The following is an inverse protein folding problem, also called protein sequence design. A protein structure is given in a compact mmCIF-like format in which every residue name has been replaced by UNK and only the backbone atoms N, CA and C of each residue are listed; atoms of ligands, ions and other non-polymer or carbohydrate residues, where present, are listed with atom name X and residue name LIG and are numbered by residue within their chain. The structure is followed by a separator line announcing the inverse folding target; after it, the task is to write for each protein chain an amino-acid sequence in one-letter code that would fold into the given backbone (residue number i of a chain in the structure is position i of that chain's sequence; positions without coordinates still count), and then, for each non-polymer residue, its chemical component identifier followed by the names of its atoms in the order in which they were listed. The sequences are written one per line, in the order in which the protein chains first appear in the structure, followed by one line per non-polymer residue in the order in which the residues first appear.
data_IF_833488570277
#
_entry.id   IF_833488570277
#
_cell.length_a   1.000
_cell.length_b   1.000
_cell.length_c   1.000
_cell.angle_alpha   90.00
_cell.angle_beta   90.00
_cell.angle_gamma   90.00
#
_symmetry.space_group_name_H-M   'P 1'
#
loop_
_entity.id
_entity.type
_entity.pdbx_description
1 polymer ?
#
# COMPACT_ATOMS: atom_id res chain seq x y z
N UNK A 1 10.11 28.52 5.50
CA UNK A 1 10.58 27.93 6.43
C UNK A 1 10.10 26.32 5.32
N UNK A 2 11.24 26.18 4.58
CA UNK A 2 10.01 24.63 3.55
C UNK A 2 11.46 24.15 4.12
N UNK A 3 10.98 22.36 4.20
CA UNK A 3 12.11 21.33 4.17
C UNK A 3 11.38 20.08 4.20
N UNK A 4 11.30 19.20 3.54
CA UNK A 4 10.87 17.80 3.79
C UNK A 4 10.31 17.24 2.16
N UNK A 5 10.43 18.39 1.19
CA UNK A 5 9.27 17.69 -0.28
C UNK A 5 10.57 17.43 -1.82
N UNK A 6 11.66 17.27 -1.22
CA UNK A 6 12.05 16.62 -2.51
C UNK A 6 12.17 15.30 -3.22
N UNK A 7 11.40 14.35 -2.68
CA UNK A 7 11.64 13.31 -3.14
C UNK A 7 10.33 12.68 -4.11
N UNK A 8 9.34 13.66 -4.29
CA UNK A 8 8.19 13.42 -4.97
C UNK A 8 7.89 13.83 -6.54
N UNK A 9 8.82 14.52 -7.36
CA UNK A 9 8.77 14.98 -8.65
C UNK A 9 10.10 14.15 -9.41
N UNK A 10 9.25 13.06 -9.99
CA UNK A 10 9.19 13.10 -11.03
C UNK A 10 7.93 12.87 -11.71
N UNK A 11 7.05 12.87 -12.61
CA UNK A 11 6.43 12.15 -13.34
C UNK A 11 5.29 12.85 -14.38
N UNK A 12 5.36 13.25 -15.44
CA UNK A 12 3.97 14.34 -16.54
C UNK A 12 3.86 13.61 -17.65
N UNK A 13 2.87 13.64 -18.03
CA UNK A 13 1.82 13.56 -19.17
C UNK A 13 1.65 12.28 -20.00
N UNK A 14 0.24 11.71 -19.64
CA UNK A 14 -0.61 11.84 -20.77
C UNK A 14 -1.91 11.75 -19.89
N UNK A 15 -3.29 12.40 -21.15
CA UNK A 15 -4.38 12.24 -20.56
C UNK A 15 -5.32 11.04 -21.21
N UNK A 16 -6.06 10.35 -19.99
CA UNK A 16 -7.75 10.47 -20.63
C UNK A 16 -8.23 9.47 -19.09
N UNK A 17 -9.31 10.07 -18.43
CA UNK A 17 -10.53 9.32 -17.75
C UNK A 17 -10.71 8.37 -17.27
N UNK A 18 -10.68 8.32 -16.01
CA UNK A 18 -11.24 7.39 -15.19
C UNK A 18 -12.86 8.34 -14.71
N UNK A 19 -13.25 9.76 -15.55
CA UNK A 19 -14.04 10.48 -14.67
C UNK A 19 -14.95 10.10 -15.27
N UNK A 20 -15.65 9.19 -15.98
CA UNK A 20 -17.02 8.77 -16.55
C UNK A 20 -18.10 7.61 -16.20
N UNK A 21 -17.54 6.71 -15.72
CA UNK A 21 -18.22 5.51 -15.53
C UNK A 21 -17.95 4.58 -14.35
N UNK A 22 -17.35 4.83 -13.28
CA UNK A 22 -17.24 4.52 -11.71
C UNK A 22 -17.93 4.83 -10.89
N UNK A 23 -18.90 6.01 -10.92
CA UNK A 23 -19.54 6.12 -9.36
C UNK A 23 -19.81 5.07 -8.58
N UNK A 24 -20.25 4.02 -8.70
CA UNK A 24 -20.86 2.81 -8.21
C UNK A 24 -19.78 2.56 -7.61
N UNK A 25 -18.36 2.55 -7.39
CA UNK A 25 -17.37 2.01 -7.32
C UNK A 25 -16.22 3.05 -5.93
N UNK A 26 -17.14 4.22 -5.60
CA UNK A 26 -16.64 5.03 -4.78
C UNK A 26 -17.72 5.92 -3.97
N UNK A 27 -17.00 6.64 -2.80
CA UNK A 27 -18.75 7.35 -1.88
C UNK A 27 -17.50 8.45 -1.53
N UNK A 28 -18.52 9.56 -1.76
CA UNK A 28 -17.41 10.68 -1.30
C UNK A 28 -18.15 11.16 0.39
N UNK A 29 -16.74 11.36 1.22
CA UNK A 29 -16.54 11.31 2.58
C UNK A 29 -16.10 13.00 2.75
N UNK A 30 -15.54 13.45 2.11
CA UNK A 30 -14.84 15.29 2.04
C UNK A 30 -15.43 15.78 1.28
N UNK A 31 -16.51 16.74 0.94
CA UNK A 31 -16.66 17.46 -0.24
C UNK A 31 -15.71 18.97 -0.10
N UNK A 32 -15.30 19.34 -1.43
CA UNK A 32 -14.70 20.42 -1.40
C UNK A 32 -13.79 20.19 -2.32
N UNK A 33 -12.86 21.36 -2.24
CA UNK A 33 -11.50 21.45 -3.74
C UNK A 33 -10.47 20.75 -2.86
N UNK A 34 -9.82 19.55 -3.11
CA UNK A 34 -10.02 18.56 -3.57
C UNK A 34 -11.07 17.67 -2.45
N UNK A 35 -12.07 17.77 -3.44
CA UNK A 35 -13.67 16.16 -3.03
C UNK A 35 -13.04 14.93 -3.02
N UNK A 36 -12.60 14.47 -1.84
CA UNK A 36 -12.17 13.23 -1.06
C UNK A 36 -13.20 12.07 -1.37
N UNK A 37 -12.85 11.13 -2.04
CA UNK A 37 -13.98 10.03 -1.90
C UNK A 37 -13.02 8.52 -1.51
N UNK A 38 -13.94 7.83 -0.87
CA UNK A 38 -13.54 6.46 -0.58
C UNK A 38 -13.56 5.53 -1.92
N UNK A 39 -12.83 4.85 -1.97
CA UNK A 39 -13.39 3.84 -2.92
C UNK A 39 -13.38 2.36 -2.32
N UNK A 40 -14.29 1.56 -3.57
CA UNK A 40 -15.04 0.35 -2.96
C UNK A 40 -14.51 -0.59 -3.52
N UNK A 41 -13.50 -1.17 -3.19
CA UNK A 41 -12.51 -2.13 -3.51
C UNK A 41 -13.51 -3.76 -3.52
N UNK A 42 -13.07 -4.70 -3.82
CA UNK A 42 -13.09 -5.87 -3.52
C UNK A 42 -12.42 -6.48 -2.24
N UNK A 43 -12.68 -6.94 -1.86
CA UNK A 43 -12.36 -7.75 -0.14
C UNK A 43 -12.35 -8.78 -0.11
N UNK A 44 -11.04 -9.67 0.46
CA UNK A 44 -11.51 -11.31 0.68
C UNK A 44 -10.39 -11.36 1.87
N UNK A 45 -10.34 -12.06 2.54
CA UNK A 45 -8.99 -13.39 3.73
C UNK A 45 -8.72 -14.10 3.11
N UNK A 46 -7.98 -14.26 3.06
CA UNK A 46 -6.99 -15.47 2.85
C UNK A 46 -6.17 -16.23 4.14
N UNK A 47 -6.62 -17.30 4.66
CA UNK A 47 -5.86 -17.20 6.12
C UNK A 47 -5.65 -15.90 6.68
N UNK A 48 -4.69 -15.39 7.03
CA UNK A 48 -4.02 -14.07 7.64
C UNK A 48 -3.96 -13.07 6.89
N UNK A 49 -3.97 -12.81 5.86
CA UNK A 49 -3.96 -11.53 5.06
C UNK A 49 -4.99 -10.97 4.70
N UNK A 50 -5.41 -10.03 4.15
CA UNK A 50 -6.21 -9.04 3.90
C UNK A 50 -5.56 -8.58 2.70
N UNK A 51 -6.84 -9.32 1.59
CA UNK A 51 -6.53 -8.33 -0.26
C UNK A 51 -7.92 -7.61 -0.45
N UNK A 52 -7.25 -6.78 -1.19
CA UNK A 52 -7.82 -5.59 -1.43
C UNK A 52 -7.49 -5.17 -2.62
N UNK A 53 -8.98 -5.27 -3.85
CA UNK A 53 -8.75 -5.49 -5.26
C UNK A 53 -9.08 -4.52 -5.43
N UNK A 54 -8.85 -3.46 -6.59
CA UNK A 54 -9.64 -2.21 -7.68
C UNK A 54 -8.68 -2.99 -8.88
N UNK A 55 -10.05 -3.11 -9.49
CA UNK A 55 -10.10 -3.85 -10.97
C UNK A 55 -10.12 -5.29 -11.29
N UNK A 56 -9.71 -5.57 -12.63
CA UNK A 56 -9.76 -7.07 -12.57
C UNK A 56 -8.69 -7.19 -13.33
N UNK A 57 -8.13 -8.65 -12.91
CA UNK A 57 -6.24 -8.93 -13.53
C UNK A 57 -6.66 -9.40 -14.50
N UNK A 58 -5.71 -9.01 -15.78
CA UNK A 58 -4.72 -9.73 -16.48
C UNK A 58 -4.08 -10.33 -16.70
N UNK A 59 -4.12 -11.71 -16.60
CA UNK A 59 -2.83 -12.03 -16.79
C UNK A 59 -1.50 -12.06 -17.92
N UNK A 60 -2.14 -11.10 -18.97
CA UNK A 60 -0.82 -11.32 -19.93
C UNK A 60 -0.08 -9.70 -19.77
N UNK A 61 -0.79 -9.11 -18.64
CA UNK A 61 -0.51 -7.56 -18.14
C UNK A 61 1.02 -7.99 -17.19
N UNK A 62 1.61 -7.31 -17.08
CA UNK A 62 3.01 -7.57 -15.94
C UNK A 62 2.33 -6.80 -14.74
N UNK A 63 2.80 -7.85 -13.66
CA UNK A 63 2.80 -6.84 -12.56
C UNK A 63 3.82 -6.91 -11.65
N UNK A 64 3.97 -5.33 -10.87
CA UNK A 64 5.05 -5.34 -10.21
C UNK A 64 3.85 -5.03 -8.19
N UNK A 65 5.43 -6.03 -7.66
CA UNK A 65 4.95 -5.78 -6.36
C UNK A 65 5.95 -4.87 -5.12
N UNK A 66 5.28 -4.11 -4.78
CA UNK A 66 5.85 -3.60 -3.72
C UNK A 66 5.91 -4.21 -2.46
N UNK A 67 6.88 -3.96 -1.67
CA UNK A 67 6.49 -3.87 -0.10
C UNK A 67 6.76 -3.19 1.04
N UNK A 68 6.21 -2.56 1.89
CA UNK A 68 6.02 -1.38 2.67
C UNK A 68 6.26 -1.90 4.07
N UNK A 69 7.53 -1.23 4.86
CA UNK A 69 7.92 -1.19 5.65
C UNK A 69 8.11 -0.48 6.48
N UNK A 70 8.20 0.24 7.64
CA UNK A 70 8.05 1.51 8.55
C UNK A 70 6.96 1.65 9.47
N UNK A 71 7.44 2.46 10.66
CA UNK A 71 6.88 2.15 12.25
C UNK A 71 5.51 2.25 11.88
N UNK A 72 4.45 2.74 13.11
CA UNK A 72 3.79 3.00 13.05
C UNK A 72 3.60 4.55 12.56
N UNK A 73 2.48 5.19 11.97
CA UNK A 73 2.62 6.54 12.16
C UNK A 73 4.02 7.36 10.83
N UNK A 74 4.43 5.93 10.11
CA UNK A 74 5.39 6.54 9.49
C UNK A 74 5.08 7.14 7.97
N UNK A 75 3.88 6.96 7.53
CA UNK A 75 2.96 7.73 6.19
C UNK A 75 2.57 6.36 5.46
N UNK A 76 2.96 4.82 5.59
CA UNK A 76 2.64 3.66 4.77
C UNK A 76 1.12 4.04 3.91
N UNK A 77 0.13 4.26 4.82
CA UNK A 77 -1.35 4.28 4.64
C UNK A 77 -1.49 5.99 3.19
N UNK A 78 -0.78 6.85 3.89
CA UNK A 78 -0.56 7.46 2.85
C UNK A 78 0.46 7.35 1.42
N UNK A 79 1.53 6.82 1.32
CA UNK A 79 1.76 6.47 0.22
C UNK A 79 1.02 5.63 -0.38
N UNK A 80 0.50 4.49 0.07
CA UNK A 80 -0.55 3.90 -0.88
C UNK A 80 -1.61 4.08 -0.91
N UNK A 81 -2.25 5.10 -0.58
CA UNK A 81 -3.42 6.29 -1.08
C UNK A 81 -2.60 7.27 -2.54
N UNK A 82 -1.19 7.91 -2.33
CA UNK A 82 -0.79 8.43 -3.18
C UNK A 82 -0.34 7.81 -4.69
N UNK A 83 -0.16 6.11 -4.55
CA UNK A 83 0.58 5.37 -5.06
C UNK A 83 -0.72 4.94 -5.74
N UNK A 84 -1.76 5.14 -5.63
CA UNK A 84 -3.48 4.25 -6.52
C UNK A 84 -3.93 5.50 -6.92
N UNK A 85 -3.48 6.70 -6.24
CA UNK A 85 -4.19 8.36 -7.04
C UNK A 85 -3.34 8.67 -8.46
N UNK A 86 -1.87 7.94 -8.30
CA UNK A 86 -0.55 8.19 -9.31
C UNK A 86 -1.15 7.41 -10.39
N UNK A 87 -1.41 5.62 -10.60
CA UNK A 87 -1.76 4.95 -10.59
C UNK A 87 -3.20 5.13 -11.75
N UNK A 88 -4.51 5.53 -10.71
CA UNK A 88 -5.75 6.29 -11.11
C UNK A 88 -5.54 7.54 -12.39
N UNK A 89 -4.19 8.13 -12.49
CA UNK A 89 -3.66 9.13 -13.27
C UNK A 89 -4.64 10.41 -12.62
N UNK A 90 -4.48 10.64 -11.10
CA UNK A 90 -5.00 11.93 -10.46
C UNK A 90 -3.74 13.05 -10.82
N UNK A 91 -4.10 13.86 -10.88
CA UNK A 91 -3.29 15.02 -11.16
C UNK A 91 -2.96 16.06 -9.92
N UNK A 92 -1.80 17.08 -9.49
CA UNK A 92 -2.39 18.02 -8.73
C UNK A 92 -3.35 19.04 -9.08
N UNK A 93 -3.98 19.31 -10.39
CA UNK A 93 -4.83 20.48 -10.48
C UNK A 93 -6.03 19.32 -10.81
N UNK A 94 -6.54 18.24 -10.00
CA UNK A 94 -7.79 17.38 -10.67
C UNK A 94 -8.24 17.54 -8.76
N UNK A 95 -9.57 18.49 -8.68
CA UNK A 95 -10.62 18.69 -7.73
C UNK A 95 -10.99 17.14 -6.93
N UNK A 96 -10.09 16.02 -6.91
CA UNK A 96 -10.73 14.92 -6.88
C UNK A 96 -9.16 14.08 -6.24
N UNK A 97 -9.52 13.65 -4.88
CA UNK A 97 -8.59 12.32 -4.53
C UNK A 97 -9.38 11.29 -4.01
N UNK A 98 -8.30 9.92 -3.97
CA UNK A 98 -9.03 8.91 -3.56
C UNK A 98 -8.48 8.14 -2.34
N UNK A 99 -9.06 7.39 -1.56
CA UNK A 99 -8.96 6.90 -0.40
C UNK A 99 -9.14 5.05 -0.60
N UNK A 100 -7.88 4.68 -0.75
CA UNK A 100 -8.01 2.86 -0.95
C UNK A 100 -8.28 2.36 0.60
N UNK A 101 -7.21 2.96 2.05
CA UNK A 101 -7.24 2.69 3.18
C UNK A 101 -8.12 3.14 3.73
N UNK A 102 -8.75 2.06 4.43
CA UNK A 102 -9.49 2.31 5.58
C UNK A 102 -9.36 2.59 6.64
N UNK A 103 -8.81 3.96 7.45
CA UNK A 103 -8.78 4.38 8.78
C UNK A 103 -9.65 3.66 10.03
N UNK A 104 -9.54 2.54 10.08
CA UNK A 104 -10.35 2.08 11.19
C UNK A 104 -10.55 2.44 12.58
N UNK A 105 -11.77 2.83 12.90
CA UNK A 105 -12.39 3.56 14.14
C UNK A 105 -12.15 2.25 14.97
N UNK A 106 -10.83 1.71 15.50
CA UNK A 106 -11.19 0.94 16.12
C UNK A 106 -12.02 0.41 17.27
N UNK A 107 -13.46 0.03 17.45
CA UNK A 107 -13.53 -0.38 19.03
C UNK A 107 -13.03 -1.98 18.79
N UNK A 108 -12.74 -1.71 20.71
CA UNK A 108 -11.73 -2.75 21.42
C UNK A 108 -12.01 -4.24 21.39
N UNK A 109 -13.05 -4.50 20.28
CA UNK A 109 -13.35 -5.96 20.39
C UNK A 109 -13.11 -6.90 19.36
N UNK A 110 -12.26 -6.69 18.39
CA UNK A 110 -11.87 -7.39 17.25
C UNK A 110 -10.24 -7.65 17.23
N UNK A 111 -9.95 -8.45 18.16
CA UNK A 111 -8.45 -8.59 18.21
C UNK A 111 -8.23 -9.73 16.91
N UNK A 112 -8.68 -9.49 15.70
CA UNK A 112 -8.04 -10.78 14.51
C UNK A 112 -8.57 -9.28 13.59
N UNK A 113 -7.25 -8.24 13.18
CA UNK A 113 -7.18 -7.40 12.02
C UNK A 113 -5.73 -8.41 11.73
N UNK A 114 -6.26 -8.65 10.25
CA UNK A 114 -4.65 -9.57 9.37
C UNK A 114 -3.91 -8.38 9.26
N UNK A 115 -2.96 -8.46 10.05
CA UNK A 115 -1.45 -7.36 10.50
C UNK A 115 -1.08 -6.67 9.51
N UNK A 116 -1.05 -8.05 7.63
CA UNK A 116 -0.48 -8.08 6.54
C UNK A 116 -1.99 -7.84 5.70
N UNK A 117 -2.03 -6.63 4.76
CA UNK A 117 -2.53 -5.97 4.15
C UNK A 117 -2.55 -6.08 2.38
N UNK A 118 -2.81 -6.44 1.16
CA UNK A 118 -2.32 -6.96 0.02
C UNK A 118 -3.64 -5.85 -0.51
N UNK A 119 -2.96 -4.84 -1.16
CA UNK A 119 -3.40 -4.00 -2.64
C UNK A 119 -3.37 -4.68 -3.66
N UNK A 120 -4.42 -4.68 -4.45
CA UNK A 120 -3.88 -5.38 -5.85
C UNK A 120 -4.81 -4.23 -6.75
N UNK A 121 -4.15 -3.16 -7.75
CA UNK A 121 -4.82 -2.39 -8.62
C UNK A 121 -4.28 -3.00 -10.11
N UNK A 122 -5.23 -3.01 -10.33
CA UNK A 122 -5.45 -3.86 -12.03
C UNK A 122 -6.08 -3.14 -12.97
N UNK A 123 -6.13 -3.63 -14.33
CA UNK A 123 -6.74 -2.75 -15.58
C UNK A 123 -6.72 -1.45 -15.75
N UNK A 124 -5.06 -0.71 -15.25
CA UNK A 124 -4.64 0.95 -15.06
C UNK A 124 -3.63 0.52 -16.17
N UNK A 125 -3.21 -0.73 -16.64
CA UNK A 125 -1.80 -0.65 -17.44
C UNK A 125 -1.67 -0.13 -18.77
N UNK A 126 -2.73 0.61 -19.09
CA UNK A 126 -2.80 1.33 -20.33
C UNK A 126 -2.95 2.98 -19.91
N UNK A 127 -2.86 3.19 -18.90
CA UNK A 127 -2.86 4.72 -18.43
C UNK A 127 -1.56 5.18 -18.35
N UNK A 128 -1.49 5.72 -16.30
CA UNK A 128 -0.03 6.07 -16.03
C UNK A 128 1.24 4.64 -15.70
N UNK A 129 0.28 3.69 -15.37
CA UNK A 129 1.34 2.38 -15.28
C UNK A 129 1.56 1.73 -16.16
N UNK A 130 2.51 1.41 -16.78
CA UNK A 130 2.18 0.27 -17.42
C UNK A 130 2.14 -1.22 -17.11
N UNK A 131 1.77 -1.26 -16.11
CA UNK A 131 1.44 -2.38 -15.30
C UNK A 131 0.45 -2.81 -14.17
N UNK A 132 0.79 -3.38 -13.97
CA UNK A 132 -0.52 -3.79 -12.71
C UNK A 132 0.45 -3.91 -11.66
N UNK A 133 -0.27 -3.14 -10.35
CA UNK A 133 0.52 -2.76 -9.38
C UNK A 133 -0.41 -4.10 -7.66
N UNK A 134 0.65 -4.71 -7.40
CA UNK A 134 0.75 -4.92 -6.09
C UNK A 134 1.44 -4.28 -4.77
N UNK A 135 1.06 -4.12 -4.05
CA UNK A 135 1.53 -3.16 -2.76
C UNK A 135 1.00 -4.35 -1.49
N UNK A 136 1.84 -4.76 -0.57
CA UNK A 136 1.88 -5.53 0.66
C UNK A 136 2.19 -4.54 1.79
N UNK A 137 0.93 -3.84 2.30
CA UNK A 137 1.39 -3.15 3.77
C UNK A 137 1.36 -4.04 5.03
N UNK A 138 2.50 -4.00 5.82
CA UNK A 138 2.69 -4.40 7.02
C UNK A 138 2.08 -3.48 8.33
N UNK A 139 2.16 -3.81 9.04
CA UNK A 139 2.29 -3.34 10.39
C UNK A 139 2.76 -2.11 10.82
N UNK A 140 2.86 -1.41 11.43
CA UNK A 140 3.60 -0.28 12.06
C UNK A 140 4.64 -1.55 12.92
N UNK A 141 6.01 -1.32 13.17
CA UNK A 141 6.97 -1.85 13.99
C UNK A 141 6.92 -0.54 14.57
N UNK A 142 7.40 -1.12 16.18
CA UNK A 142 7.59 -0.04 17.24
C UNK A 142 6.97 0.17 18.39
N UNK A 143 5.64 -0.52 18.42
CA UNK A 143 4.79 -0.60 19.42
C UNK A 143 4.44 -1.54 20.41
N UNK A 144 4.11 -1.38 21.30
CA UNK A 144 4.24 -1.74 22.53
C UNK A 144 4.04 -3.52 22.65
N UNK A 145 3.97 -4.08 21.62
CA UNK A 145 3.54 -5.92 21.51
C UNK A 145 5.09 -6.19 20.96
N UNK A 146 6.25 -5.58 21.01
CA UNK A 146 7.75 -6.61 21.20
C UNK A 146 8.34 -6.99 19.65
N UNK A 147 9.07 -7.97 19.91
CA UNK A 147 9.66 -8.95 19.23
C UNK A 147 8.62 -9.78 18.48
N UNK A 148 7.81 -10.26 19.26
CA UNK A 148 6.78 -11.56 18.90
C UNK A 148 5.82 -11.04 17.65
N UNK A 149 5.65 -9.51 18.05
CA UNK A 149 4.84 -9.22 16.60
C UNK A 149 5.18 -9.28 14.88
N UNK A 150 6.79 -8.71 15.61
CA UNK A 150 7.76 -8.48 14.65
C UNK A 150 7.83 -10.30 13.29
N UNK A 151 7.62 -11.18 14.90
CA UNK A 151 8.35 -12.87 13.76
C UNK A 151 6.19 -13.07 13.40
N UNK A 152 5.34 -12.59 14.06
CA UNK A 152 4.27 -12.85 13.38
C UNK A 152 4.24 -12.19 11.85
N UNK A 153 4.49 -11.31 11.85
CA UNK A 153 4.50 -10.56 10.22
C UNK A 153 5.42 -11.45 9.62
N UNK A 154 7.19 -11.47 9.90
CA UNK A 154 7.33 -12.44 9.26
C UNK A 154 6.54 -14.19 9.04
N UNK A 155 6.21 -14.65 9.90
CA UNK A 155 5.75 -15.67 9.12
C UNK A 155 4.71 -15.67 8.32
N UNK A 156 3.33 -14.71 8.73
CA UNK A 156 2.60 -14.50 7.49
C UNK A 156 3.16 -13.74 5.96
N UNK A 157 4.03 -13.43 6.13
CA UNK A 157 4.85 -12.78 4.94
C UNK A 157 5.17 -14.14 4.43
N UNK A 158 5.91 -14.98 5.08
CA UNK A 158 6.44 -15.84 4.52
C UNK A 158 5.05 -17.29 3.96
N UNK A 159 4.18 -17.11 4.62
CA UNK A 159 3.11 -18.06 4.11
C UNK A 159 2.06 -17.02 2.58
N UNK A 160 2.61 -15.70 2.91
CA UNK A 160 2.21 -15.38 1.75
C UNK A 160 3.03 -15.54 0.46
N UNK A 161 4.13 -15.72 0.47
CA UNK A 161 5.00 -15.78 -0.88
C UNK A 161 4.99 -17.63 -1.17
N UNK A 162 4.67 -18.25 0.08
CA UNK A 162 4.58 -19.44 -0.34
C UNK A 162 3.04 -19.94 -0.50
N UNK A 163 1.94 -19.31 -0.41
CA UNK A 163 0.81 -19.86 -1.02
C UNK A 163 1.06 -19.99 -2.13
N UNK A 164 0.00 -20.93 -2.95
CA UNK A 164 -0.50 -21.22 -4.37
C UNK A 164 -1.08 -19.97 -5.26
N UNK A 165 -1.93 -19.27 -4.27
CA UNK A 165 -2.49 -18.11 -4.69
C UNK A 165 -1.82 -16.48 -4.02
N UNK A 166 -0.39 -17.19 -3.57
CA UNK A 166 0.11 -15.80 -2.82
C UNK A 166 1.03 -14.97 -4.35
N UNK A 167 1.63 -14.41 -3.39
CA UNK A 167 2.73 -13.30 -4.20
C UNK A 167 4.41 -14.09 -3.93
N UNK A 168 4.35 -14.40 -5.39
CA UNK A 168 5.48 -15.13 -5.94
C UNK A 168 6.86 -14.51 -6.25
N UNK A 169 6.82 -12.64 -6.63
CA UNK A 169 8.09 -12.26 -6.63
C UNK A 169 7.57 -10.45 -6.02
N UNK A 170 8.62 -10.28 -5.64
CA UNK A 170 8.65 -8.42 -5.10
C UNK A 170 9.91 -8.11 -6.51
N UNK A 171 9.58 -6.74 -6.30
CA UNK A 171 10.18 -5.71 -7.57
C UNK A 171 11.26 -4.85 -6.87
N UNK A 172 10.70 -4.33 -5.08
CA UNK A 172 10.92 -3.29 -4.09
C UNK A 172 10.54 -3.65 -2.78
N UNK A 173 10.96 -3.00 -2.13
CA UNK A 173 11.11 -3.05 -0.75
C UNK A 173 11.25 -1.56 -0.54
N UNK A 174 10.10 -1.25 0.24
CA UNK A 174 10.13 0.33 0.73
C UNK A 174 9.90 0.23 1.86
N UNK A 175 11.28 1.21 2.24
CA UNK A 175 11.35 1.74 3.33
C UNK A 175 10.32 3.10 3.98
N UNK A 176 9.71 3.06 5.18
CA UNK A 176 8.75 4.50 5.06
C UNK A 176 9.27 5.06 6.47
N UNK A 177 9.89 6.56 6.45
CA UNK A 177 10.36 6.84 7.39
C UNK A 177 9.90 7.71 8.08
N UNK A 178 9.84 8.31 9.13
CA UNK A 178 9.10 9.66 9.84
C UNK A 178 10.02 10.88 9.24
N UNK A 179 9.77 11.98 9.06
CA UNK A 179 10.25 13.26 8.61
C UNK A 179 11.67 13.55 9.80
N UNK A 180 10.82 13.40 10.92
CA UNK A 180 11.92 13.88 12.53
C UNK A 180 13.06 12.59 12.86
N UNK A 181 12.76 11.72 11.98
CA UNK A 181 13.93 10.30 12.42
C UNK A 181 15.44 10.77 11.51
N UNK A 182 16.12 11.12 12.82
CA UNK A 182 17.24 11.97 11.91
C UNK A 182 17.99 10.55 12.02
N UNK A 183 17.79 9.40 12.44
CA UNK A 183 18.55 7.73 12.62
C UNK A 183 18.20 7.25 12.45
N UNK A 184 18.28 5.96 11.88
CA UNK A 184 18.16 4.72 11.43
C UNK A 184 18.08 3.74 13.27
N UNK A 185 16.94 3.52 13.11
CA UNK A 185 17.04 2.72 14.87
C UNK A 185 17.90 1.04 14.46
N UNK A 186 18.52 0.40 15.90
CA UNK A 186 18.49 -0.89 15.65
C UNK A 186 17.58 -1.71 15.47
N UNK A 187 16.18 -1.36 15.96
CA UNK A 187 15.28 -2.34 15.80
C UNK A 187 14.65 -2.03 13.83
N UNK A 188 14.72 -0.87 13.37
CA UNK A 188 14.14 -0.86 12.19
C UNK A 188 15.05 -1.64 11.45
N UNK A 189 16.44 -1.71 11.10
CA UNK A 189 17.37 -2.52 10.78
C UNK A 189 17.34 -3.87 11.12
N UNK A 190 16.73 -4.07 12.19
CA UNK A 190 16.56 -5.84 12.42
C UNK A 190 15.37 -5.94 11.53
N UNK A 191 14.51 -5.52 11.36
CA UNK A 191 13.06 -5.44 11.06
C UNK A 191 13.33 -5.45 9.47
N UNK A 192 14.04 -4.88 8.87
CA UNK A 192 14.48 -4.30 7.32
C UNK A 192 15.19 -5.91 7.00
N UNK A 193 16.26 -6.35 7.98
CA UNK A 193 16.98 -7.37 7.34
C UNK A 193 16.33 -8.60 7.57
N UNK A 194 15.23 -8.92 8.51
CA UNK A 194 14.21 -10.09 8.83
C UNK A 194 13.66 -9.97 7.07
N UNK A 195 12.75 -8.84 6.96
CA UNK A 195 11.90 -9.04 5.49
C UNK A 195 13.13 -9.04 4.35
N UNK A 196 14.47 -8.98 4.27
CA UNK A 196 14.88 -8.92 3.50
C UNK A 196 15.20 -10.45 3.25
N UNK A 197 15.93 -11.04 4.71
CA UNK A 197 16.40 -12.16 4.79
C UNK A 197 14.95 -13.04 4.18
N UNK A 198 13.62 -13.34 4.00
CA UNK A 198 13.14 -13.97 3.58
C UNK A 198 12.95 -13.95 1.84
N UNK A 199 13.52 -13.48 1.16
CA UNK A 199 14.00 -13.19 -0.35
C UNK A 199 15.56 -14.06 -0.65
N UNK A 200 15.85 -14.26 0.23
CA UNK A 200 17.46 -15.56 -0.08
C UNK A 200 18.55 -14.42 -0.66
N UNK A 201 19.82 -14.64 -0.25
CA UNK A 201 20.83 -14.31 -0.85
C UNK A 201 20.79 -15.10 -2.27
N UNK A 202 20.98 -14.22 -3.05
CA UNK A 202 21.21 -14.78 -4.32
C UNK A 202 23.01 -15.24 -4.71
#
# INVERSE_FOLDING_TARGET
MFSSLELIFVLFYRNISYRHDNTKYRVEIVPGSPSVYRLKPEQENIGSIRRVTLGEKDPTKINKTILLVGETGAGKSTLINALVNYALGVKYEDNDWYQIVEEEKKSQAESQTSDVIVYEVFGLEDRTLPFSLTIIDTPGYGHTEGIDKDVLVSERLLDLFRSTDGVHEIDAVCLVLKARDNRLSDRLMYVFDSVVSLFGKT
#
